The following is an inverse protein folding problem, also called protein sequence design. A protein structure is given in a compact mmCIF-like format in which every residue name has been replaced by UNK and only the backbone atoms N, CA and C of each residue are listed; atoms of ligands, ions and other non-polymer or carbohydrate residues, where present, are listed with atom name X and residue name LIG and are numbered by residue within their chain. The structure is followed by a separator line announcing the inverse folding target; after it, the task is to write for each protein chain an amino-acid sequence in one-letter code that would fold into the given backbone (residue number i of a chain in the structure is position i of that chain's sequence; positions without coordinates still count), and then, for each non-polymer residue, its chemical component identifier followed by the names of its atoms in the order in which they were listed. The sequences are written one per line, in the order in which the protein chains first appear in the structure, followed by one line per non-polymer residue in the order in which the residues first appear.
data_IF_244340820101
#
_entry.id   IF_244340820101
#
_cell.length_a   1.000
_cell.length_b   1.000
_cell.length_c   1.000
_cell.angle_alpha   90.00
_cell.angle_beta   90.00
_cell.angle_gamma   90.00
#
_symmetry.space_group_name_H-M   'P 1'
#
loop_
_entity.id
_entity.type
_entity.pdbx_description
1 polymer ?
#
# COMPACT_ATOMS: atom_id res chain seq x y z
N UNK A 1 20.63 10.99 2.79
CA UNK A 1 19.47 10.06 2.42
C UNK A 1 19.57 10.89 0.99
N UNK A 2 19.87 10.91 -0.48
CA UNK A 2 19.20 11.30 -1.68
C UNK A 2 17.65 11.49 -1.43
N UNK A 3 17.35 12.42 -2.16
CA UNK A 3 15.82 12.73 -2.55
C UNK A 3 14.86 11.49 -3.12
N UNK A 4 14.96 10.96 -3.52
CA UNK A 4 15.03 9.97 -3.92
C UNK A 4 14.81 8.22 -3.24
N UNK A 5 15.80 7.77 -2.12
CA UNK A 5 15.68 6.78 -1.19
C UNK A 5 14.74 7.59 0.03
N UNK A 6 14.35 9.22 0.11
CA UNK A 6 13.26 9.37 0.83
C UNK A 6 11.94 8.81 0.46
N UNK A 7 11.61 8.59 -0.90
CA UNK A 7 10.49 9.03 -1.72
C UNK A 7 10.75 7.24 -1.45
N UNK A 8 11.43 6.21 -1.92
CA UNK A 8 11.55 4.88 -2.03
C UNK A 8 11.45 4.19 -0.45
N UNK A 9 11.68 5.18 0.51
CA UNK A 9 11.03 4.67 1.49
C UNK A 9 9.90 4.65 2.20
N UNK A 10 9.24 5.99 1.88
CA UNK A 10 7.65 6.36 2.04
C UNK A 10 6.84 4.92 1.30
N UNK A 11 7.04 5.19 -0.22
CA UNK A 11 6.26 4.02 -1.27
C UNK A 11 6.19 2.48 -0.04
N UNK A 12 7.94 2.01 -0.06
CA UNK A 12 7.82 1.21 0.65
C UNK A 12 6.91 1.07 1.92
N UNK A 13 7.22 2.03 3.13
CA UNK A 13 6.11 1.99 3.72
C UNK A 13 4.63 1.82 3.53
N UNK A 14 3.85 3.15 2.24
CA UNK A 14 3.06 2.89 2.32
C UNK A 14 2.13 1.72 1.75
N UNK A 15 3.12 0.81 0.78
CA UNK A 15 2.69 -0.68 0.53
C UNK A 15 2.62 -1.68 2.27
N UNK A 16 3.95 -1.28 2.53
CA UNK A 16 3.51 -2.49 3.98
C UNK A 16 2.94 -2.14 4.71
N UNK A 17 2.50 -0.70 5.01
CA UNK A 17 0.58 -0.24 5.76
C UNK A 17 -0.48 -0.96 5.05
N UNK A 18 -0.34 -0.96 3.86
CA UNK A 18 -1.67 -1.33 2.95
C UNK A 18 -1.79 -3.18 3.28
N UNK A 19 -0.85 -3.93 3.11
CA UNK A 19 -0.81 -5.07 3.34
C UNK A 19 -0.92 -5.48 5.12
N UNK A 20 -0.44 -4.85 5.76
CA UNK A 20 -1.17 -4.73 7.48
C UNK A 20 -2.29 -4.15 7.87
N UNK A 21 -2.96 -3.15 6.85
CA UNK A 21 -4.06 -3.04 7.00
C UNK A 21 -4.89 -4.45 7.01
N UNK A 22 -5.12 -4.72 5.51
CA UNK A 22 -5.70 -6.02 5.01
C UNK A 22 -5.81 -7.34 6.19
N UNK A 23 -4.56 -7.33 6.35
CA UNK A 23 -4.08 -8.19 7.26
C UNK A 23 -4.84 -8.13 8.66
N UNK A 24 -5.28 -7.41 8.79
CA UNK A 24 -5.82 -6.74 10.02
C UNK A 24 -7.32 -6.02 10.14
N UNK A 25 -7.78 -6.28 8.72
CA UNK A 25 -9.03 -5.73 8.23
C UNK A 25 -9.87 -7.30 8.15
N UNK A 26 -9.41 -8.65 7.82
CA UNK A 26 -9.44 -9.93 7.63
C UNK A 26 -9.69 -10.54 8.39
N UNK A 27 -8.92 -9.99 9.71
CA UNK A 27 -9.11 -10.43 11.28
C UNK A 27 -10.06 -9.66 12.25
N UNK A 28 -10.58 -8.52 12.12
CA UNK A 28 -11.47 -7.61 12.86
C UNK A 28 -12.80 -8.62 12.86
N UNK A 29 -12.82 -8.30 14.24
CA UNK A 29 -14.10 -9.04 14.63
C UNK A 29 -15.74 -8.23 14.35
N UNK A 30 -16.76 -8.64 14.61
CA UNK A 30 -18.05 -8.43 13.57
C UNK A 30 -18.32 -6.87 14.61
N UNK A 31 -17.75 -6.31 15.83
CA UNK A 31 -17.94 -5.09 16.61
C UNK A 31 -16.96 -3.84 15.84
N UNK A 32 -16.11 -4.74 15.25
CA UNK A 32 -15.04 -3.38 14.51
C UNK A 32 -15.48 -2.96 13.21
N UNK A 33 -15.47 -4.51 12.40
CA UNK A 33 -16.36 -4.06 11.00
C UNK A 33 -17.62 -3.26 10.97
N UNK A 34 -17.94 -3.34 11.67
CA UNK A 34 -19.74 -3.03 11.71
C UNK A 34 -19.49 -1.02 12.48
N UNK A 35 -18.40 -1.22 12.81
CA UNK A 35 -17.88 0.73 13.00
C UNK A 35 -16.92 0.81 12.15
N UNK A 36 -16.67 0.38 11.16
CA UNK A 36 -15.35 1.07 10.15
C UNK A 36 -16.60 1.33 8.76
N UNK A 37 -16.12 2.13 8.49
CA UNK A 37 -16.90 3.01 7.34
C UNK A 37 -17.39 2.16 6.31
N UNK A 38 -18.04 1.86 6.11
CA UNK A 38 -18.71 1.62 4.51
C UNK A 38 -18.69 2.35 3.37
N UNK A 39 -18.11 3.85 3.25
CA UNK A 39 -17.84 4.85 2.39
C UNK A 39 -16.65 4.33 1.71
N UNK A 40 -16.22 3.35 1.42
CA UNK A 40 -15.05 2.66 0.74
C UNK A 40 -14.60 3.76 -0.62
N UNK A 41 -13.91 4.28 -1.18
CA UNK A 41 -14.02 5.25 -1.98
C UNK A 41 -13.84 4.58 -3.69
N UNK A 42 -13.46 3.58 -3.32
CA UNK A 42 -12.83 2.64 -4.87
C UNK A 42 -13.92 1.25 -5.30
N UNK A 43 -13.77 1.44 -6.64
CA UNK A 43 -14.48 0.85 -7.13
C UNK A 43 -14.32 -0.91 -6.58
N UNK A 44 -12.89 -0.95 -6.56
CA UNK A 44 -12.74 -2.50 -6.53
C UNK A 44 -12.95 -3.22 -5.05
N UNK A 45 -13.17 -4.42 -4.88
CA UNK A 45 -12.63 -4.57 -3.36
C UNK A 45 -10.99 -3.92 -2.53
N UNK A 46 -10.98 -3.94 -1.50
CA UNK A 46 -9.54 -3.50 -0.98
C UNK A 46 -8.84 -4.43 -0.96
N UNK A 47 -8.70 -5.67 -0.75
CA UNK A 47 -7.53 -7.00 -1.33
C UNK A 47 -7.44 -6.45 -2.82
N UNK A 48 -7.80 -6.32 -3.46
CA UNK A 48 -7.07 -5.94 -4.88
C UNK A 48 -6.70 -4.48 -5.12
N UNK A 49 -7.16 -3.80 -4.29
CA UNK A 49 -6.46 -2.45 -4.22
C UNK A 49 -5.23 -2.43 -3.65
N UNK A 50 -4.86 -3.22 -2.48
CA UNK A 50 -3.73 -2.94 -1.65
C UNK A 50 -2.99 -4.25 -2.71
N UNK A 51 -2.89 -5.30 -3.43
CA UNK A 51 -2.36 -5.57 -4.49
C UNK A 51 -1.80 -4.91 -5.28
N UNK A 52 -3.18 -3.94 -5.80
CA UNK A 52 -2.69 -2.78 -6.98
C UNK A 52 -1.68 -1.64 -6.60
N UNK A 53 -1.63 -1.55 -5.04
CA UNK A 53 -0.57 -0.61 -4.57
C UNK A 53 0.45 -1.17 -4.40
N UNK A 54 0.33 -2.42 -4.23
CA UNK A 54 1.36 -3.35 -3.66
C UNK A 54 2.93 -3.35 -5.32
N UNK A 55 1.84 -3.57 -6.67
CA UNK A 55 2.61 -4.01 -8.16
C UNK A 55 2.87 -2.79 -8.34
N UNK A 56 1.98 -1.17 -7.88
CA UNK A 56 2.32 -0.04 -8.57
C UNK A 56 3.77 0.74 -7.47
N UNK A 57 4.18 0.64 -6.26
CA UNK A 57 4.90 0.64 -5.35
C UNK A 57 6.50 -0.17 -5.99
N UNK A 58 6.39 -1.26 -6.34
CA UNK A 58 7.49 -2.21 -6.66
C UNK A 58 7.92 -1.75 -7.91
N UNK A 59 7.13 -1.21 -9.02
CA UNK A 59 7.59 -0.66 -10.23
C UNK A 59 7.46 0.28 -10.03
N UNK A 60 7.22 1.67 -9.30
CA UNK A 60 8.31 2.63 -8.58
C UNK A 60 9.65 2.48 -8.25
N UNK A 61 9.58 1.54 -7.55
CA UNK A 61 11.27 1.51 -6.88
C UNK A 61 12.24 0.92 -7.94
N UNK A 62 11.50 -0.17 -8.49
CA UNK A 62 12.31 -0.84 -10.04
C UNK A 62 12.84 0.73 -10.77
N UNK A 63 12.31 1.21 -11.16
CA UNK A 63 12.54 2.58 -12.08
C UNK A 63 13.67 3.75 -11.26
N UNK A 64 13.15 3.90 -10.05
CA UNK A 64 14.37 4.75 -9.05
C UNK A 64 15.65 4.32 -9.05
N UNK A 65 15.51 2.86 -8.95
CA UNK A 65 16.92 2.41 -9.07
C UNK A 65 17.33 1.94 -10.05
N UNK A 66 16.98 1.96 -11.48
CA UNK A 66 17.47 1.91 -12.42
C UNK A 66 18.05 3.65 -13.10
N UNK A 67 17.47 4.73 -12.17
CA UNK A 67 17.55 6.04 -12.48
C UNK A 67 18.89 6.57 -11.58
N UNK A 68 19.31 5.37 -10.95
CA UNK A 68 20.50 5.84 -9.96
C UNK A 68 21.91 5.01 -11.10
N UNK A 69 21.75 3.95 -11.62
CA UNK A 69 23.02 3.46 -12.19
C UNK A 69 23.19 4.19 -13.55
N UNK A 70 22.49 4.83 -13.80
CA UNK A 70 22.96 5.48 -15.66
C UNK A 70 23.56 7.20 -14.96
#
# INVERSE_FOLDING_TARGET
MTHNEKLINALMQFKNSAYEIRESWEQADSITDSNLCDDYPFDNDFCEVVEKIGDWVMTQKSLLNKNKTN
#
